data_IF_922625382617
#
_entry.id   IF_922625382617
#
_cell.length_a   1.000
_cell.length_b   1.000
_cell.length_c   1.000
_cell.angle_alpha   90.00
_cell.angle_beta   90.00
_cell.angle_gamma   90.00
#
_symmetry.space_group_name_H-M   'P 1'
#
loop_
_entity.id
_entity.type
_entity.pdbx_description
1 polymer ?
#
# COMPACT_ATOMS: atom_id res chain seq x y z
N UNK A 1 -0.13 7.63 12.76
CA UNK A 1 -0.30 7.42 11.33
C UNK A 1 -0.60 6.81 10.72
N UNK A 2 -1.46 5.83 9.56
CA UNK A 2 -1.36 4.69 9.04
C UNK A 2 -1.21 5.24 7.72
N UNK A 3 -0.55 6.05 7.40
CA UNK A 3 -0.36 6.49 5.80
C UNK A 3 0.12 5.19 4.81
N UNK A 4 1.36 4.98 5.31
CA UNK A 4 2.09 3.80 5.21
C UNK A 4 1.21 2.16 4.83
N UNK A 5 0.88 1.97 6.12
CA UNK A 5 -0.12 0.81 6.22
C UNK A 5 -1.34 0.70 5.37
N UNK A 6 -1.66 1.69 5.11
CA UNK A 6 -2.98 2.10 4.34
C UNK A 6 -2.13 2.24 2.58
N UNK A 7 -1.26 2.45 2.01
CA UNK A 7 -0.83 2.90 0.79
C UNK A 7 -0.63 0.92 0.30
N UNK A 8 -0.16 0.19 1.62
CA UNK A 8 0.20 -1.08 1.45
C UNK A 8 -0.77 -1.99 0.73
N UNK A 9 -1.61 -1.67 1.97
CA UNK A 9 -3.38 -2.19 1.76
C UNK A 9 -3.66 -2.05 0.12
N UNK A 10 -3.51 -1.06 -0.18
CA UNK A 10 -3.70 -0.56 -1.48
C UNK A 10 -3.20 -1.00 -2.62
N UNK A 11 -2.31 -1.32 -2.64
CA UNK A 11 -1.11 -1.45 -3.40
C UNK A 11 -1.38 -3.35 -3.95
N UNK A 12 -1.79 -4.02 -2.00
CA UNK A 12 -2.19 -5.26 -2.11
C UNK A 12 -3.31 -5.68 -2.86
N UNK A 13 -4.56 -4.89 -2.35
CA UNK A 13 -5.73 -4.87 -3.30
C UNK A 13 -5.75 -4.86 -4.90
N UNK A 14 -4.85 -4.13 -5.40
CA UNK A 14 -4.50 -3.97 -6.98
C UNK A 14 -3.83 -5.48 -7.55
N UNK A 15 -3.24 -6.15 -7.00
CA UNK A 15 -2.55 -7.37 -7.30
C UNK A 15 -3.91 -8.17 -6.38
N UNK A 16 -4.90 -8.08 -6.14
CA UNK A 16 -5.86 -9.20 -5.84
C UNK A 16 -5.64 -9.80 -4.51
N UNK A 17 -5.42 -8.93 -3.86
CA UNK A 17 -5.32 -9.55 -1.96
C UNK A 17 -5.70 -8.41 -0.96
N UNK A 18 -6.37 -9.10 -0.44
CA UNK A 18 -6.75 -8.10 0.86
C UNK A 18 -6.26 -8.67 2.02
N UNK A 19 -6.11 -7.21 2.75
CA UNK A 19 -5.50 -7.38 3.89
C UNK A 19 -6.47 -6.47 5.12
N UNK A 20 -6.31 -6.66 6.56
CA UNK A 20 -6.61 -5.86 7.04
C UNK A 20 -5.45 -4.52 7.60
N UNK A 21 -6.03 -3.19 7.53
CA UNK A 21 -5.48 -2.22 8.43
C UNK A 21 -4.68 -2.27 9.72
N UNK A 22 -5.29 -3.30 10.64
CA UNK A 22 -4.58 -3.97 11.83
C UNK A 22 -3.69 -4.77 11.34
N UNK A 23 -3.75 -5.94 10.37
CA UNK A 23 -2.54 -6.28 10.32
C UNK A 23 -1.58 -5.50 9.98
N UNK A 24 -1.74 -4.81 9.01
CA UNK A 24 -0.84 -4.40 8.49
C UNK A 24 0.23 -3.35 9.08
N UNK A 25 -0.75 -2.40 10.21
CA UNK A 25 0.02 -1.48 10.91
C UNK A 25 0.77 -2.38 11.78
N UNK A 26 0.35 -3.78 12.25
CA UNK A 26 1.41 -4.76 13.21
C UNK A 26 2.41 -5.24 12.80
N UNK A 27 2.81 -5.52 11.87
CA UNK A 27 3.68 -5.64 10.91
C UNK A 27 4.38 -5.06 9.89
N UNK A 28 4.23 -3.63 10.27
CA UNK A 28 4.96 -2.35 9.89
C UNK A 28 5.95 -1.47 10.29
N UNK A 29 6.04 -2.19 12.17
CA UNK A 29 6.35 -1.60 13.24
C UNK A 29 6.34 -0.27 13.26
N UNK A 30 5.40 0.06 13.65
CA UNK A 30 5.05 1.82 13.94
C UNK A 30 5.55 2.37 15.45
N UNK A 31 6.54 3.37 15.10
CA UNK A 31 6.71 3.85 16.11
C UNK A 31 6.13 5.63 16.66
N UNK A 32 6.60 6.01 17.44
CA UNK A 32 5.57 7.41 17.95
C UNK A 32 6.07 8.06 16.84
N UNK A 33 7.03 8.44 15.67
CA UNK A 33 6.99 9.37 15.04
C UNK A 33 6.12 8.74 13.60
N UNK A 34 5.98 7.78 13.60
CA UNK A 34 4.58 7.01 12.99
C UNK A 34 5.72 5.74 11.87
N UNK A 35 5.03 5.60 10.55
CA UNK A 35 6.03 4.53 9.69
C UNK A 35 7.03 5.21 8.96
N UNK A 36 8.08 4.47 8.65
CA UNK A 36 9.15 4.70 7.87
C UNK A 36 9.38 3.77 6.66
N UNK A 37 9.87 4.50 5.85
CA UNK A 37 10.34 4.06 4.47
C UNK A 37 10.77 2.09 4.66
N UNK A 38 11.26 1.74 5.75
CA UNK A 38 11.90 0.42 6.03
C UNK A 38 11.05 0.13 6.59
N UNK A 39 9.85 0.37 7.63
CA UNK A 39 8.99 -0.74 7.88
C UNK A 39 8.17 -0.83 7.01
N UNK A 40 7.51 0.06 5.94
CA UNK A 40 6.75 -0.46 4.93
C UNK A 40 7.54 -1.16 3.83
N UNK A 41 8.77 -0.98 3.62
CA UNK A 41 9.30 -2.05 2.77
C UNK A 41 9.10 -3.55 3.67
N UNK A 42 9.65 -3.59 4.56
CA UNK A 42 9.78 -5.31 5.84
C UNK A 42 8.16 -6.03 5.75
N UNK A 43 7.18 -4.83 5.57
CA UNK A 43 5.48 -5.60 5.84
C UNK A 43 5.44 -5.94 4.43
N UNK A 44 5.87 -5.50 3.70
CA UNK A 44 5.45 -5.61 1.89
C UNK A 44 6.43 -6.94 1.75
N UNK A 45 7.54 -7.29 2.28
CA UNK A 45 8.21 -8.26 1.83
C UNK A 45 7.92 -9.79 2.79
N UNK A 46 6.96 -9.00 4.09
CA UNK A 46 6.26 -10.59 4.87
C UNK A 46 4.99 -10.86 3.89
N UNK A 47 4.10 -10.06 3.05
CA UNK A 47 2.87 -10.06 2.41
C UNK A 47 3.11 -10.87 0.67
N UNK A 48 4.71 -10.67 0.86
CA UNK A 48 5.05 -11.65 -0.67
C UNK A 48 5.63 -10.62 -1.86
N UNK A 49 5.47 -9.22 -1.24
CA UNK A 49 6.45 -8.48 -2.57
C UNK A 49 7.75 -8.56 -2.15
N UNK A 50 8.24 -7.88 -3.35
CA UNK A 50 9.63 -7.74 -3.34
C UNK A 50 9.64 -6.08 -3.48
N UNK A 51 9.95 -5.49 -2.65
CA UNK A 51 10.40 -4.03 -2.15
C UNK A 51 11.49 -3.21 -2.84
N UNK A 52 11.49 -1.90 -3.15
CA UNK A 52 12.78 -1.56 -3.67
C UNK A 52 12.25 0.10 -3.64
N UNK A 53 13.42 0.23 -2.81
CA UNK A 53 12.96 1.99 -2.34
C UNK A 53 14.60 2.75 -3.40
N UNK A 54 13.68 3.36 -3.80
CA UNK A 54 14.61 3.84 -5.06
C UNK A 54 14.43 5.95 -4.85
N UNK A 55 15.90 6.61 -4.99
CA UNK A 55 15.34 7.83 -5.75
C UNK A 55 15.82 7.91 -6.84
N UNK A 56 14.61 8.55 -7.36
CA UNK A 56 14.30 8.73 -8.89
C UNK A 56 13.85 10.22 -9.06
N UNK A 57 14.64 10.41 -10.36
CA UNK A 57 14.07 11.86 -11.42
C UNK A 57 12.58 11.44 -11.64
N UNK A 58 11.67 13.03 -11.76
CA UNK A 58 10.09 12.70 -12.38
C UNK A 58 10.50 12.05 -14.02
N UNK A 59 11.04 12.53 -14.58
CA UNK A 59 11.29 12.37 -15.71
C UNK A 59 12.88 12.14 -16.30
N UNK A 60 13.29 10.88 -17.33
CA UNK A 60 14.49 11.26 -17.43
C UNK A 60 14.48 11.37 -19.58
N UNK A 61 15.28 10.90 -19.65
CA UNK A 61 15.97 10.68 -21.14
C UNK A 61 15.72 9.61 -21.74
N UNK A 62 15.33 8.52 -22.75
CA UNK A 62 15.38 7.37 -23.06
C UNK A 62 14.75 6.76 -21.81
N UNK A 63 15.11 5.44 -21.28
CA UNK A 63 15.09 4.44 -20.46
C UNK A 63 15.52 4.68 -19.10
N UNK A 64 16.16 5.60 -18.94
CA UNK A 64 16.84 6.05 -17.51
C UNK A 64 15.82 6.43 -16.74
N UNK A 65 15.79 5.43 -14.93
CA UNK A 65 14.98 5.49 -14.50
C UNK A 65 13.97 6.57 -14.08
N UNK A 66 12.65 6.84 -14.10
CA UNK A 66 12.14 7.69 -13.79
C UNK A 66 10.65 7.60 -13.60
N UNK A 67 10.08 8.56 -12.42
CA UNK A 67 8.36 8.04 -12.46
C UNK A 67 7.35 7.83 -13.61
N UNK A 68 8.00 7.97 -14.53
CA UNK A 68 6.92 8.17 -15.59
C UNK A 68 7.66 7.26 -16.24
N UNK A 69 8.41 6.01 -16.21
CA UNK A 69 8.99 4.60 -16.93
C UNK A 69 8.91 3.77 -15.63
N UNK A 70 8.70 3.61 -14.14
CA UNK A 70 8.57 3.49 -13.35
C UNK A 70 6.83 2.47 -13.44
N UNK A 71 6.87 0.79 -12.84
CA UNK A 71 6.12 0.40 -12.71
C UNK A 71 5.70 0.44 -12.09
N UNK A 72 4.00 1.14 -12.03
CA UNK A 72 3.20 1.85 -11.32
C UNK A 72 2.21 0.48 -11.02
N UNK A 73 1.06 0.58 -9.85
CA UNK A 73 1.59 1.76 -8.62
C UNK A 73 3.06 1.94 -7.99
N UNK A 74 3.22 2.64 -7.22
CA UNK A 74 4.20 2.55 -5.94
C UNK A 74 3.93 3.52 -4.72
N UNK A 75 4.58 3.55 -3.77
CA UNK A 75 4.21 4.33 -2.78
C UNK A 75 5.44 5.62 -2.95
N UNK A 76 5.02 6.67 -3.05
CA UNK A 76 5.56 7.93 -2.65
C UNK A 76 5.63 8.53 -1.66
N UNK A 77 7.00 9.08 -1.38
CA UNK A 77 7.65 10.18 0.21
C UNK A 77 7.01 11.39 0.08
N UNK A 78 5.93 11.54 0.55
CA UNK A 78 5.12 13.11 0.32
C UNK A 78 5.12 14.09 0.94
N UNK A 79 6.02 15.53 0.95
CA UNK A 79 5.85 16.18 1.92
C UNK A 79 6.98 15.60 3.19
N UNK A 80 8.00 14.93 2.46
CA UNK A 80 9.09 14.62 4.02
C UNK A 80 8.69 13.79 5.05
N UNK A 81 7.04 13.59 5.28
CA UNK A 81 6.38 13.17 6.60
C UNK A 81 5.09 12.64 6.29
N UNK A 82 4.46 12.19 4.40
CA UNK A 82 3.51 11.72 4.55
C UNK A 82 3.87 10.76 3.31
N UNK A 83 3.12 9.31 3.03
CA UNK A 83 2.74 8.60 2.25
C UNK A 83 1.79 8.56 1.27
N UNK A 84 1.47 8.78 0.00
CA UNK A 84 0.57 7.97 -0.83
C UNK A 84 0.89 7.32 -1.78
N UNK A 85 -0.24 7.22 -2.59
CA UNK A 85 0.10 5.94 -4.08
C UNK A 85 0.32 6.55 -4.95
N UNK A 86 0.97 6.64 -5.86
CA UNK A 86 1.16 6.54 -7.38
C UNK A 86 0.37 5.74 -8.45
N UNK A 87 -0.67 5.63 -8.93
CA UNK A 87 -1.17 4.92 -9.80
C UNK A 87 -1.21 4.75 -11.11
N UNK A 88 -1.28 6.62 -11.84
CA UNK A 88 -0.93 6.95 -13.21
C UNK A 88 -0.21 7.67 -12.88
N UNK A 89 0.86 8.30 -14.13
CA UNK A 89 1.65 9.40 -14.77
C UNK A 89 1.75 9.78 -16.05
N UNK A 90 1.80 10.89 -16.22
CA UNK A 90 2.45 11.42 -17.58
C UNK A 90 3.24 12.82 -16.94
N UNK A 91 3.95 13.08 -18.56
CA UNK A 91 4.12 14.80 -18.39
C UNK A 91 3.40 15.88 -17.67
N UNK A 92 2.04 15.51 -17.66
CA UNK A 92 1.57 16.97 -17.53
C UNK A 92 0.41 16.45 -16.51
N UNK A 93 0.40 15.60 -16.02
CA UNK A 93 -0.61 15.57 -14.83
C UNK A 93 0.01 13.27 -14.19
N UNK A 94 0.17 13.58 -12.52
CA UNK A 94 -0.24 12.54 -11.84
C UNK A 94 -1.56 12.14 -11.17
N UNK A 95 -1.82 10.70 -11.40
CA UNK A 95 -2.95 10.31 -10.18
C UNK A 95 -2.34 9.65 -8.95
N UNK A 96 -3.19 10.30 -7.84
CA UNK A 96 -2.65 9.71 -6.67
C UNK A 96 -4.11 9.12 -5.90
N UNK A 97 -3.48 8.16 -4.96
CA UNK A 97 -4.61 7.76 -4.14
C UNK A 97 -4.02 7.96 -2.42
N UNK A 98 -4.22 8.88 -1.99
CA UNK A 98 -3.95 9.71 -0.75
C UNK A 98 -4.79 8.81 0.71
N UNK A 99 -4.10 8.30 1.66
CA UNK A 99 -4.98 7.42 2.80
C UNK A 99 -6.32 8.19 3.20
N UNK A 100 -5.57 10.04 3.22
CA UNK A 100 -6.20 10.97 4.14
C UNK A 100 -6.99 11.56 3.30
N UNK A 101 -7.23 11.79 1.65
CA UNK A 101 -7.86 12.33 0.98
C UNK A 101 -8.54 11.69 -0.12
N UNK A 102 -8.28 10.55 -0.06
CA UNK A 102 -8.76 9.62 -1.31
C UNK A 102 -8.08 9.89 -2.80
N UNK A 103 -8.40 9.59 -3.58
CA UNK A 103 -7.99 9.66 -5.22
C UNK A 103 -8.14 11.43 -5.79
N UNK A 104 -7.25 11.61 -6.45
CA UNK A 104 -7.16 13.29 -7.39
C UNK A 104 -5.98 12.83 -8.39
N UNK A 105 -6.12 13.61 -8.96
CA UNK A 105 -5.17 14.24 -10.36
C UNK A 105 -4.63 15.41 -9.86
N UNK A 106 -3.11 15.72 -10.15
CA UNK A 106 -2.62 17.04 -9.78
C UNK A 106 -1.44 17.37 -10.49
N UNK A 107 -1.58 18.43 -11.13
CA UNK A 107 -0.66 18.69 -12.44
C UNK A 107 1.03 18.64 -11.77
N UNK A 108 1.93 18.08 -12.75
CA UNK A 108 3.00 17.54 -12.58
C UNK A 108 3.98 18.06 -12.19
N UNK A 109 3.58 19.86 -12.10
CA UNK A 109 4.24 20.64 -11.72
C UNK A 109 4.33 20.80 -10.21
N UNK A 110 2.59 20.73 -9.95
CA UNK A 110 2.51 20.36 -8.02
C UNK A 110 2.81 19.00 -7.81
N UNK A 111 2.51 18.24 -8.36
CA UNK A 111 3.01 16.55 -7.90
C UNK A 111 4.57 16.75 -7.29
N UNK A 112 5.82 16.83 -8.35
CA UNK A 112 6.81 17.51 -8.62
C UNK A 112 7.35 18.74 -7.28
N UNK A 113 6.70 19.59 -6.57
CA UNK A 113 6.93 20.54 -5.15
C UNK A 113 6.78 19.49 -4.08
N UNK A 114 5.77 18.75 -4.28
CA UNK A 114 5.50 17.84 -2.82
C UNK A 114 6.37 17.08 -2.98
N UNK A 115 6.68 16.02 -3.98
CA UNK A 115 7.47 15.05 -4.11
C UNK A 115 9.23 14.83 -4.12
N UNK A 116 9.22 15.76 -4.74
CA UNK A 116 11.47 15.94 -4.86
C UNK A 116 11.69 16.58 -3.69
N UNK A 117 12.47 15.44 -2.88
CA UNK A 117 13.38 15.69 -2.20
C UNK A 117 14.78 16.99 -1.79
N UNK A 118 15.20 17.08 -3.42
CA UNK A 118 15.92 18.18 -3.38
C UNK A 118 15.89 18.50 -4.39
N UNK A 119 15.04 19.02 -5.09
CA UNK A 119 14.88 19.45 -6.27
C UNK A 119 14.82 18.74 -7.55
N UNK A 120 15.04 17.61 -7.50
CA UNK A 120 15.63 16.98 -8.20
C UNK A 120 15.14 15.09 -8.76
N UNK A 121 15.19 15.13 -7.41
CA UNK A 121 14.69 13.60 -7.45
C UNK A 121 13.98 13.41 -5.97
N UNK A 122 12.79 12.52 -6.29
CA UNK A 122 12.07 11.95 -5.39
C UNK A 122 12.41 10.79 -4.82
N UNK A 123 11.49 10.06 -3.85
CA UNK A 123 11.77 9.36 -3.17
C UNK A 123 10.30 7.88 -3.21
N UNK A 124 10.69 6.75 -3.89
CA UNK A 124 9.05 6.15 -4.22
C UNK A 124 9.99 4.70 -3.33
N UNK A 125 8.38 3.93 -3.16
CA UNK A 125 8.93 2.11 -2.74
C UNK A 125 8.35 1.51 -3.94
N UNK A 126 9.02 1.29 -4.90
CA UNK A 126 8.67 -0.10 -6.18
C UNK A 126 8.28 -1.53 -5.11
N UNK A 127 6.84 -2.14 -5.59
CA UNK A 127 6.46 -3.20 -5.16
C UNK A 127 6.02 -4.33 -6.27
N UNK A 128 7.20 -4.92 -6.73
CA UNK A 128 6.56 -6.03 -7.62
C UNK A 128 5.75 -7.26 -6.55
N UNK A 129 5.25 -8.24 -6.79
CA UNK A 129 4.77 -9.31 -6.75
C UNK A 129 6.06 -10.29 -6.96
N UNK A 130 5.96 -11.05 -5.19
CA UNK A 130 7.20 -11.82 -5.43
C UNK A 130 6.56 -13.16 -5.62
N UNK A 131 7.65 -14.63 -5.99
CA UNK A 131 6.91 -15.81 -6.13
C UNK A 131 5.88 -16.58 -5.48
N UNK A 132 6.14 -15.90 -4.23
CA UNK A 132 5.56 -16.30 -2.92
C UNK A 132 3.82 -15.39 -2.61
N UNK A 133 3.78 -14.24 -3.50
CA UNK A 133 2.66 -13.39 -3.26
C UNK A 133 1.63 -14.45 -3.07
N UNK A 134 1.19 -14.63 -4.24
CA UNK A 134 -0.16 -15.53 -4.13
C UNK A 134 -0.24 -16.85 -2.98
N UNK A 135 0.81 -16.94 -2.63
CA UNK A 135 0.83 -18.37 -1.87
C UNK A 135 0.65 -17.76 -0.76
N UNK A 136 0.92 -16.64 -0.08
CA UNK A 136 0.52 -16.40 1.57
C UNK A 136 -0.59 -16.06 1.86
N UNK A 137 -1.39 -16.68 2.87
CA UNK A 137 -2.56 -15.87 3.09
C UNK A 137 -2.45 -14.80 3.18
N UNK A 138 -4.12 -14.58 2.68
CA UNK A 138 -4.61 -13.27 2.89
C UNK A 138 -5.22 -12.75 4.61
N UNK A 139 -5.19 -11.97 5.23
CA UNK A 139 -5.84 -11.74 6.64
C UNK A 139 -7.13 -10.95 5.64
N UNK A 140 -8.01 -11.35 6.01
CA UNK A 140 -9.10 -11.30 6.07
C UNK A 140 -10.08 -11.59 7.22
N UNK A 141 -10.21 -10.57 7.78
CA UNK A 141 -11.16 -10.04 9.14
C UNK A 141 -12.57 -10.79 8.24
N UNK A 142 -12.55 -11.83 7.94
CA UNK A 142 -14.03 -12.70 7.70
C UNK A 142 -15.26 -11.61 8.53
N UNK A 143 -15.96 -11.07 8.08
CA UNK A 143 -17.24 -10.64 8.65
C UNK A 143 -17.71 -11.90 9.83
N UNK A 144 -18.00 -12.06 10.76
CA UNK A 144 -18.51 -12.85 11.81
C UNK A 144 -19.71 -13.60 10.91
N UNK A 145 -19.62 -14.27 10.20
CA UNK A 145 -20.34 -15.32 8.74
C UNK A 145 -21.32 -16.03 9.78
N UNK A 146 -22.48 -15.80 9.14
CA UNK A 146 -23.99 -16.06 9.54
C UNK A 146 -23.56 -17.75 9.73
N UNK A 147 -22.69 -18.44 8.82
CA UNK A 147 -21.76 -19.83 9.18
C UNK A 147 -20.93 -19.83 10.58
N UNK A 148 -20.39 -18.86 11.46
CA UNK A 148 -20.08 -19.36 13.08
C UNK A 148 -21.13 -18.88 13.83
N UNK A 149 -22.41 -18.15 13.51
CA UNK A 149 -23.26 -18.39 14.42
C UNK A 149 -24.29 -20.07 14.63
N UNK A 150 -24.43 -20.27 13.44
CA UNK A 150 -24.58 -21.77 12.91
C UNK A 150 -23.71 -23.19 13.60
N UNK A 151 -22.90 -22.56 13.81
CA UNK A 151 -21.41 -23.46 14.73
C UNK A 151 -22.35 -23.24 16.03
N UNK A 152 -22.24 -22.47 16.81
CA UNK A 152 -22.68 -22.44 17.99
C UNK A 152 -23.77 -23.03 18.27
N UNK A 153 -24.99 -22.49 17.40
CA UNK A 153 -26.01 -23.20 17.62
C UNK A 153 -26.44 -25.00 17.72
N UNK A 154 -25.21 -25.45 16.72
CA UNK A 154 -25.68 -26.77 16.76
C UNK A 154 -26.14 -27.67 17.89
N UNK A 155 -25.56 -27.01 19.54
CA UNK A 155 -25.21 -28.06 20.35
C UNK A 155 -26.87 -27.90 21.33
N UNK A 156 -27.21 -26.54 20.27
CA UNK A 156 -28.45 -26.35 21.67
C UNK A 156 -29.89 -26.91 21.09
N UNK A 157 -30.07 -27.83 19.70
CA UNK A 157 -30.98 -28.68 19.31
C UNK A 157 -31.30 -29.51 19.99
N UNK A 158 -30.70 -30.14 20.82
CA UNK A 158 -30.69 -31.35 21.79
C UNK A 158 -31.81 -30.85 23.21
N UNK A 159 -32.03 -29.62 23.22
CA UNK A 159 -33.01 -29.26 24.39
C UNK A 159 -34.71 -28.80 23.80
N UNK A 160 -34.44 -28.48 22.75
CA UNK A 160 -36.29 -28.05 22.23
C UNK A 160 -36.92 -29.52 21.89
N UNK A 161 -36.30 -30.06 22.41
CA UNK A 161 -37.36 -31.76 21.88
C UNK A 161 -37.94 -32.39 23.20
N UNK A 162 -38.43 -32.04 24.02
CA UNK A 162 -38.93 -32.71 24.99
C UNK A 162 -39.88 -31.49 25.62
#
# INVERSE_FOLDING_TARGET
MDCGPSCLRMIAKHYGKSYTLQYLRDISYIDREGVSLKGISEAAERIGFQPMAVKIPFSAQGEAPSLLVAPLPVIAHWKQNHFLVVYKANKKHVWVADPGAGKFRLPAQEFKAGWLSDGQKGVCLLLSPGGHFYQEEEDQSKPLGFAYLLQYLKPHRRLLSQ
#
